data_IF_302545323554
#
_entry.id   IF_302545323554
#
_cell.length_a   1.000
_cell.length_b   1.000
_cell.length_c   1.000
_cell.angle_alpha   90.00
_cell.angle_beta   90.00
_cell.angle_gamma   90.00
#
_symmetry.space_group_name_H-M   'P 1'
#
loop_
_entity.id
_entity.type
_entity.pdbx_description
1 polymer ?
#
# COMPACT_ATOMS: atom_id res chain seq x y z
N UNK A 1 29.32 48.56 -57.79
CA UNK A 1 29.17 47.56 -58.60
C UNK A 1 29.31 46.59 -57.14
N UNK A 2 29.02 46.75 -55.82
CA UNK A 2 29.01 45.74 -54.88
C UNK A 2 28.16 44.43 -54.62
N UNK A 3 28.98 42.96 -54.66
CA UNK A 3 27.58 41.64 -54.80
C UNK A 3 27.04 41.56 -52.87
N UNK A 4 25.87 41.70 -52.42
CA UNK A 4 25.35 41.49 -51.61
C UNK A 4 25.39 40.29 -50.94
N UNK A 5 26.14 40.04 -50.08
CA UNK A 5 25.71 38.58 -49.64
C UNK A 5 24.72 38.40 -48.92
N UNK A 6 23.72 37.35 -48.75
CA UNK A 6 22.58 37.13 -48.16
C UNK A 6 22.55 35.49 -47.17
N UNK A 7 23.15 35.92 -46.01
CA UNK A 7 22.69 35.04 -45.08
C UNK A 7 21.45 34.51 -44.92
N UNK A 8 21.26 33.03 -45.17
CA UNK A 8 20.13 31.91 -45.14
C UNK A 8 20.20 31.81 -43.19
N UNK A 9 19.40 31.57 -42.41
CA UNK A 9 18.82 31.11 -41.44
C UNK A 9 19.39 29.88 -41.14
N UNK A 10 20.21 29.12 -40.54
CA UNK A 10 20.16 27.71 -40.23
C UNK A 10 18.93 27.29 -38.85
N UNK A 11 18.21 26.66 -39.78
CA UNK A 11 16.77 26.06 -39.08
C UNK A 11 17.47 24.91 -38.16
N UNK A 12 17.57 24.98 -36.89
CA UNK A 12 17.90 23.42 -35.96
C UNK A 12 16.73 23.14 -35.80
N UNK A 13 16.68 21.97 -36.60
CA UNK A 13 15.18 20.87 -36.16
C UNK A 13 15.75 19.95 -34.75
N UNK A 14 15.04 20.61 -33.80
CA UNK A 14 15.27 19.18 -32.34
C UNK A 14 14.61 18.44 -32.65
N UNK A 15 14.96 17.25 -33.03
CA UNK A 15 14.59 15.87 -33.05
C UNK A 15 14.15 15.47 -31.59
N UNK A 16 12.80 15.96 -31.28
CA UNK A 16 11.97 15.19 -30.15
C UNK A 16 12.03 13.94 -30.42
N UNK A 17 12.65 12.90 -29.64
CA UNK A 17 12.44 11.79 -29.36
C UNK A 17 11.13 11.46 -28.81
N UNK A 18 9.88 10.35 -29.16
CA UNK A 18 9.27 9.91 -28.61
C UNK A 18 9.36 9.52 -27.25
N UNK A 19 9.21 10.26 -26.55
CA UNK A 19 8.18 9.17 -25.14
C UNK A 19 8.31 7.65 -25.27
N UNK A 20 8.93 6.71 -25.14
CA UNK A 20 8.52 5.45 -25.02
C UNK A 20 7.27 5.18 -24.33
N UNK A 21 5.97 5.25 -23.92
CA UNK A 21 5.12 4.83 -24.04
C UNK A 21 5.18 3.65 -22.51
N UNK A 22 5.35 3.38 -21.19
CA UNK A 22 5.92 2.25 -20.56
C UNK A 22 4.40 2.04 -20.18
N UNK A 23 4.14 0.82 -21.57
CA UNK A 23 3.58 -0.01 -21.75
C UNK A 23 2.98 -0.66 -19.90
N UNK A 24 1.82 -0.96 -19.37
CA UNK A 24 1.56 -1.44 -17.99
C UNK A 24 2.20 -3.01 -18.80
N UNK A 25 3.18 -3.83 -18.11
CA UNK A 25 3.82 -5.06 -17.87
C UNK A 25 2.38 -5.85 -17.83
N UNK A 26 2.08 -7.02 -18.62
CA UNK A 26 0.85 -7.82 -18.53
C UNK A 26 1.37 -8.95 -17.83
N UNK A 27 0.68 -8.77 -16.98
CA UNK A 27 0.48 -9.67 -15.46
C UNK A 27 0.40 -11.33 -15.88
N UNK A 28 1.40 -11.92 -15.66
CA UNK A 28 1.64 -13.30 -15.80
C UNK A 28 0.02 -14.46 -15.99
N UNK A 29 0.20 -15.27 -16.64
CA UNK A 29 -1.58 -16.10 -16.83
C UNK A 29 -1.57 -16.41 -15.71
N UNK A 30 -0.79 -16.22 -14.94
CA UNK A 30 -1.33 -17.34 -13.16
C UNK A 30 -1.92 -16.37 -12.58
N UNK A 31 -2.57 -14.99 -13.16
CA UNK A 31 -3.14 -14.49 -11.98
C UNK A 31 -4.52 -14.72 -11.66
N UNK A 32 -5.50 -14.98 -10.33
CA UNK A 32 -6.31 -15.33 -10.14
C UNK A 32 -7.49 -14.58 -10.82
N UNK A 33 -8.80 -14.62 -11.24
CA UNK A 33 -9.56 -14.10 -11.77
C UNK A 33 -10.55 -13.96 -11.01
N UNK A 34 -11.56 -13.49 -10.36
CA UNK A 34 -12.42 -13.55 -9.51
C UNK A 34 -13.94 -12.81 -10.15
N UNK A 35 -14.63 -14.03 -10.30
CA UNK A 35 -16.20 -13.13 -10.77
C UNK A 35 -16.88 -13.67 -9.86
N UNK A 36 -18.36 -13.23 -10.32
CA UNK A 36 -19.45 -13.07 -9.80
C UNK A 36 -20.49 -12.26 -8.82
N UNK A 37 -20.84 -12.27 -7.82
CA UNK A 37 -22.09 -11.27 -7.07
C UNK A 37 -21.92 -11.58 -5.42
N UNK A 38 -22.00 -10.64 -5.22
CA UNK A 38 -22.07 -10.01 -3.68
C UNK A 38 -23.48 -9.68 -3.05
N UNK A 39 -23.30 -9.80 -2.03
CA UNK A 39 -24.82 -8.99 -1.79
C UNK A 39 -24.87 -8.64 0.18
N UNK A 40 -25.06 -7.33 0.50
CA UNK A 40 -24.70 -6.85 1.69
C UNK A 40 -25.49 -6.63 2.15
N UNK A 41 -26.22 -6.82 3.70
CA UNK A 41 -27.03 -5.69 3.73
C UNK A 41 -26.81 -4.98 5.78
N UNK A 42 -26.38 -3.73 5.49
CA UNK A 42 -26.06 -3.06 6.19
C UNK A 42 -26.70 -3.20 7.78
N UNK A 43 -28.05 -3.29 7.74
CA UNK A 43 -28.61 -2.92 8.78
C UNK A 43 -28.27 -4.69 9.84
N UNK A 44 -28.62 -5.38 9.00
CA UNK A 44 -28.67 -7.02 9.13
C UNK A 44 -26.93 -7.70 9.52
N UNK A 45 -25.73 -7.06 8.78
CA UNK A 45 -24.35 -6.84 8.49
C UNK A 45 -24.41 -8.52 7.91
N UNK A 46 -25.01 -9.15 6.81
CA UNK A 46 -25.51 -10.41 6.26
C UNK A 46 -24.65 -10.10 5.34
N UNK A 47 -24.15 -11.10 4.98
CA UNK A 47 -23.45 -11.26 3.58
C UNK A 47 -23.69 -12.26 3.12
N UNK A 48 -23.58 -12.80 1.56
CA UNK A 48 -24.55 -13.24 0.60
C UNK A 48 -23.41 -13.45 -0.32
N UNK A 49 -22.45 -14.67 -1.36
CA UNK A 49 -21.74 -14.52 -2.21
C UNK A 49 -21.84 -15.49 -3.20
N UNK A 50 -21.91 -15.31 -4.25
CA UNK A 50 -21.78 -16.38 -5.74
C UNK A 50 -20.67 -16.39 -6.47
N UNK A 51 -19.19 -16.87 -5.92
CA UNK A 51 -18.55 -15.95 -6.44
C UNK A 51 -17.32 -17.04 -7.27
N UNK A 52 -17.00 -17.47 -8.54
CA UNK A 52 -15.87 -17.86 -8.83
C UNK A 52 -14.32 -17.43 -9.30
N UNK A 53 -13.69 -18.24 -8.23
CA UNK A 53 -11.92 -17.60 -8.84
C UNK A 53 -11.39 -18.85 -9.64
N UNK A 54 -10.84 -18.37 -10.60
CA UNK A 54 -10.26 -18.88 -11.98
C UNK A 54 -8.90 -18.62 -11.92
N UNK A 55 -7.84 -19.36 -13.23
CA UNK A 55 -6.56 -19.21 -13.28
C UNK A 55 -5.91 -19.55 -11.69
N UNK A 56 -6.17 -20.28 -11.11
CA UNK A 56 -5.58 -20.13 -9.94
C UNK A 56 -4.31 -20.84 -9.82
N UNK A 57 -3.27 -20.43 -8.72
CA UNK A 57 -1.84 -21.35 -8.90
C UNK A 57 -2.01 -22.70 -8.94
N UNK A 58 -0.73 -23.37 -9.43
CA UNK A 58 -0.91 -24.83 -9.49
C UNK A 58 -0.92 -25.43 -8.00
N UNK A 59 -0.49 -24.64 -7.32
CA UNK A 59 -0.13 -25.06 -5.59
C UNK A 59 -1.53 -25.09 -4.49
N UNK A 60 -2.79 -23.86 -5.23
CA UNK A 60 -3.84 -23.99 -4.28
C UNK A 60 -5.15 -24.87 -5.34
N UNK A 61 -4.76 -25.52 -6.17
CA UNK A 61 -5.88 -26.53 -6.92
C UNK A 61 -7.11 -26.79 -6.40
N UNK A 62 -6.90 -27.15 -5.22
CA UNK A 62 -7.83 -27.71 -4.18
C UNK A 62 -7.87 -27.60 -2.88
N UNK A 63 -7.75 -26.18 -2.93
CA UNK A 63 -7.33 -25.50 -1.00
C UNK A 63 -7.58 -23.77 -1.75
N UNK A 64 -9.06 -23.36 -0.69
CA UNK A 64 -9.08 -22.13 -0.85
C UNK A 64 -9.40 -21.48 0.76
N UNK A 65 -9.11 -20.39 1.04
CA UNK A 65 -9.60 -19.49 1.89
C UNK A 65 -10.54 -19.05 2.03
N UNK A 66 -11.50 -18.54 3.12
CA UNK A 66 -12.94 -17.46 3.17
C UNK A 66 -13.06 -17.57 4.51
N UNK A 67 -13.39 -16.22 4.86
CA UNK A 67 -13.84 -15.81 6.37
C UNK A 67 -14.53 -16.95 6.81
N UNK A 68 -13.87 -17.00 8.25
CA UNK A 68 -14.64 -17.77 9.34
C UNK A 68 -15.88 -17.42 9.40
N UNK A 69 -16.51 -16.47 9.52
CA UNK A 69 -17.53 -16.06 9.33
C UNK A 69 -18.47 -16.41 9.02
N UNK A 70 -18.08 -16.85 7.10
CA UNK A 70 -19.20 -17.29 6.23
C UNK A 70 -19.17 -18.74 5.94
N UNK A 71 -20.19 -19.04 6.11
CA UNK A 71 -20.87 -20.75 5.88
C UNK A 71 -20.77 -21.00 4.50
N UNK A 72 -19.83 -22.12 3.53
CA UNK A 72 -19.79 -22.09 2.33
C UNK A 72 -21.46 -23.14 2.06
N UNK A 73 -22.16 -22.83 1.54
CA UNK A 73 -23.05 -23.87 1.15
C UNK A 73 -23.14 -25.08 -0.15
N UNK A 74 -22.16 -24.25 -1.14
CA UNK A 74 -21.80 -24.86 -2.04
C UNK A 74 -20.79 -25.02 -2.83
N UNK A 75 -19.88 -25.82 -3.21
CA UNK A 75 -18.59 -25.83 -3.96
C UNK A 75 -19.03 -26.47 -5.48
N UNK A 76 -18.45 -25.70 -6.92
CA UNK A 76 -18.39 -26.61 -7.74
C UNK A 76 -17.16 -26.61 -8.43
N UNK A 77 -16.85 -27.02 -9.70
CA UNK A 77 -15.99 -26.85 -11.03
C UNK A 77 -16.71 -25.89 -11.44
N UNK A 78 -15.69 -25.22 -12.40
CA UNK A 78 -15.78 -24.06 -13.69
C UNK A 78 -16.84 -24.44 -14.80
N UNK A 79 -17.55 -26.19 -14.69
CA UNK A 79 -18.22 -26.49 -15.28
C UNK A 79 -19.82 -26.87 -14.83
N UNK A 80 -20.04 -25.94 -13.50
CA UNK A 80 -21.11 -26.50 -12.66
C UNK A 80 -21.19 -27.62 -11.90
N UNK A 81 -20.12 -28.60 -11.87
CA UNK A 81 -20.27 -29.83 -11.19
C UNK A 81 -20.08 -29.71 -9.72
N UNK A 82 -20.75 -30.32 -8.89
CA UNK A 82 -20.80 -30.33 -7.35
C UNK A 82 -19.15 -31.15 -6.86
N UNK A 83 -18.46 -30.52 -6.02
CA UNK A 83 -17.43 -31.01 -5.26
C UNK A 83 -18.07 -30.79 -4.10
N UNK A 84 -17.21 -31.96 -3.91
CA UNK A 84 -16.89 -32.59 -2.08
C UNK A 84 -16.06 -31.66 -1.41
N UNK A 85 -16.25 -30.77 -0.36
CA UNK A 85 -15.37 -30.50 0.22
C UNK A 85 -15.41 -30.65 1.75
N UNK A 86 -14.15 -29.75 2.44
CA UNK A 86 -13.89 -29.90 3.68
C UNK A 86 -13.37 -28.77 4.23
N UNK A 87 -13.79 -28.31 5.06
CA UNK A 87 -13.68 -27.01 6.11
C UNK A 87 -12.83 -26.65 7.05
N UNK A 88 -11.11 -26.58 7.24
CA UNK A 88 -10.68 -26.48 8.95
C UNK A 88 -9.89 -25.42 9.53
N UNK A 89 -9.77 -25.22 10.70
CA UNK A 89 -8.92 -23.92 11.39
C UNK A 89 -7.54 -24.22 11.00
N UNK A 90 -7.16 -23.57 10.55
CA UNK A 90 -5.80 -23.30 10.37
C UNK A 90 -4.41 -22.40 11.11
N UNK A 91 -4.24 -22.74 12.21
CA UNK A 91 -3.39 -21.61 12.70
C UNK A 91 -2.48 -21.03 12.39
N UNK A 92 -2.30 -19.51 12.23
CA UNK A 92 -1.38 -19.19 11.28
C UNK A 92 -1.76 -18.57 9.97
N UNK A 93 -2.65 -19.27 9.07
CA UNK A 93 -3.52 -18.49 8.14
C UNK A 93 -3.88 -16.62 8.73
N UNK A 94 -3.69 -16.12 7.78
CA UNK A 94 -3.74 -14.13 8.07
C UNK A 94 -5.26 -14.25 8.35
N UNK A 95 -5.80 -13.13 9.70
CA UNK A 95 -6.90 -12.96 9.53
C UNK A 95 -7.65 -14.15 10.05
N UNK A 96 -9.04 -14.07 10.10
CA UNK A 96 -10.29 -14.67 10.65
C UNK A 96 -10.59 -15.72 9.64
N UNK A 97 -9.71 -16.67 8.50
CA UNK A 97 -10.34 -17.39 8.03
C UNK A 97 -9.79 -18.36 8.24
N UNK A 98 -10.82 -19.23 7.46
CA UNK A 98 -11.05 -20.89 7.35
C UNK A 98 -10.69 -21.46 6.04
N UNK A 99 -9.76 -22.19 5.75
CA UNK A 99 -9.48 -23.46 5.47
C UNK A 99 -10.18 -24.24 4.29
N UNK A 100 -10.07 -24.56 2.80
CA UNK A 100 -11.22 -25.53 2.60
C UNK A 100 -10.45 -25.89 1.66
N UNK A 101 -10.60 -27.37 1.63
CA UNK A 101 -9.79 -28.38 0.73
C UNK A 101 -11.50 -29.10 -0.25
N UNK A 102 -11.29 -29.01 -1.64
CA UNK A 102 -12.18 -29.86 -1.81
C UNK A 102 -11.17 -30.84 -3.01
N UNK A 103 -12.39 -32.35 -3.00
CA UNK A 103 -11.85 -33.50 -2.84
C UNK A 103 -10.90 -33.68 -4.34
N UNK A 104 -11.41 -32.93 -5.58
CA UNK A 104 -10.72 -32.84 -7.08
C UNK A 104 -9.88 -31.32 -7.36
N UNK A 105 -8.72 -31.14 -8.04
CA UNK A 105 -8.20 -30.63 -8.03
C UNK A 105 -9.29 -29.77 -9.32
N UNK A 106 -9.61 -28.31 -9.27
CA UNK A 106 -9.88 -27.26 -10.30
C UNK A 106 -8.98 -25.84 -10.44
N UNK A 107 -9.20 -25.74 -11.69
CA UNK A 107 -8.11 -24.46 -12.39
C UNK A 107 -9.36 -23.15 -12.41
N UNK A 108 -11.01 -23.37 -11.57
CA UNK A 108 -12.00 -22.46 -11.46
C UNK A 108 -13.10 -23.37 -10.08
N UNK A 109 -13.11 -22.87 -8.99
CA UNK A 109 -14.11 -23.11 -8.10
C UNK A 109 -15.19 -21.83 -8.02
N UNK A 110 -15.88 -22.52 -7.94
CA UNK A 110 -17.42 -21.55 -7.79
C UNK A 110 -17.75 -22.03 -6.72
N UNK A 111 -18.06 -20.92 -5.44
CA UNK A 111 -18.15 -21.59 -4.04
C UNK A 111 -19.69 -20.03 -3.48
N UNK A 112 -20.37 -20.74 -3.14
CA UNK A 112 -21.73 -20.17 -2.56
C UNK A 112 -21.41 -20.26 -1.19
N UNK A 113 -21.91 -18.75 -0.35
CA UNK A 113 -21.66 -18.60 0.63
C UNK A 113 -22.23 -17.65 1.26
N UNK A 114 -22.45 -17.84 2.60
CA UNK A 114 -23.99 -16.84 3.49
C UNK A 114 -23.15 -16.88 5.17
N UNK A 115 -23.12 -15.21 5.27
CA UNK A 115 -22.80 -15.02 7.15
C UNK A 115 -23.42 -13.79 7.23
N UNK A 116 -23.52 -13.74 8.31
CA UNK A 116 -24.29 -12.39 9.08
C UNK A 116 -22.75 -12.00 10.24
N UNK A 117 -22.50 -10.46 9.77
CA UNK A 117 -21.45 -10.35 11.26
C UNK A 117 -22.33 -9.40 11.89
N UNK A 118 -21.93 -8.92 13.45
CA UNK A 118 -22.42 -7.81 14.11
C UNK A 118 -22.14 -6.01 13.26
N UNK A 119 -23.34 -5.63 13.73
CA UNK A 119 -23.67 -4.46 13.40
C UNK A 119 -23.06 -3.63 14.48
N UNK A 120 -22.03 -2.80 14.61
CA UNK A 120 -21.79 -1.54 15.60
C UNK A 120 -22.63 -0.42 16.01
N UNK A 121 -23.71 -0.47 15.90
CA UNK A 121 -24.19 0.86 15.84
C UNK A 121 -23.82 1.39 17.37
N UNK A 122 -22.60 1.39 18.15
CA UNK A 122 -22.35 2.00 19.23
C UNK A 122 -21.29 1.93 19.17
N UNK A 123 -20.04 2.89 19.32
CA UNK A 123 -18.77 2.49 19.09
C UNK A 123 -17.98 2.81 20.83
N UNK A 124 -18.25 2.30 21.47
CA UNK A 124 -18.27 2.36 23.06
C UNK A 124 -17.20 0.99 23.52
N UNK A 125 -17.18 0.33 22.69
CA UNK A 125 -16.43 -0.97 23.17
C UNK A 125 -15.29 -0.92 21.95
N UNK A 126 -13.47 -1.38 22.64
CA UNK A 126 -12.68 -1.26 21.41
C UNK A 126 -12.74 -3.07 20.67
N UNK A 127 -12.63 -2.52 19.31
CA UNK A 127 -12.67 -3.38 18.62
C UNK A 127 -11.33 -3.16 17.23
N UNK A 128 -10.98 -4.57 17.22
CA UNK A 128 -10.14 -4.81 16.31
C UNK A 128 -10.40 -4.59 15.07
N UNK A 129 -9.52 -3.43 13.96
CA UNK A 129 -10.26 -3.31 12.97
C UNK A 129 -9.50 -4.09 11.89
N UNK A 130 -8.49 -4.41 12.18
CA UNK A 130 -7.95 -5.32 11.06
C UNK A 130 -8.18 -6.63 10.63
N UNK A 131 -8.28 -6.81 9.39
CA UNK A 131 -9.07 -8.66 9.19
C UNK A 131 -10.29 -8.60 9.66
N UNK A 132 -11.24 -7.79 10.32
CA UNK A 132 -12.72 -8.04 10.25
C UNK A 132 -13.80 -7.17 8.77
N UNK A 133 -14.69 -8.07 8.58
CA UNK A 133 -15.74 -7.79 7.99
C UNK A 133 -16.44 -6.91 8.63
N UNK A 134 -16.48 -5.58 8.26
CA UNK A 134 -17.04 -4.36 9.81
C UNK A 134 -18.29 -3.81 9.85
N UNK A 135 -19.29 -3.68 10.33
CA UNK A 135 -20.42 -2.71 10.14
C UNK A 135 -20.48 -2.20 11.37
N UNK A 136 -21.14 -0.72 10.84
CA UNK A 136 -21.69 0.07 11.94
C UNK A 136 -23.03 0.67 11.76
N UNK A 137 -23.40 0.21 10.35
CA UNK A 137 -24.74 1.37 10.24
C UNK A 137 -24.66 1.73 9.15
N UNK A 138 -23.46 2.43 8.95
CA UNK A 138 -23.28 3.81 8.37
C UNK A 138 -22.53 2.98 7.15
N UNK A 139 -21.55 2.43 7.20
CA UNK A 139 -20.29 2.02 6.64
C UNK A 139 -20.39 0.07 6.38
N UNK A 140 -20.28 -0.33 5.51
CA UNK A 140 -19.44 -1.75 5.80
C UNK A 140 -18.31 -1.84 5.06
N UNK A 141 -17.22 -2.24 5.86
CA UNK A 141 -15.64 -2.44 5.54
C UNK A 141 -15.38 -3.78 5.29
N UNK A 142 -14.77 -4.30 4.58
CA UNK A 142 -14.15 -5.93 4.35
C UNK A 142 -12.94 -5.61 3.46
N UNK A 143 -12.10 -5.97 4.19
CA UNK A 143 -10.72 -5.59 3.83
C UNK A 143 -10.11 -6.96 3.15
N UNK A 144 -9.10 -6.58 2.33
CA UNK A 144 -8.45 -7.92 1.79
C UNK A 144 -7.92 -9.26 2.34
N UNK A 145 -7.53 -8.97 4.00
CA UNK A 145 -7.19 -9.39 4.68
C UNK A 145 -8.50 -10.21 5.39
N UNK A 146 -9.31 -9.90 5.45
CA UNK A 146 -10.87 -10.35 6.14
C UNK A 146 -11.20 -11.83 5.48
N UNK A 147 -10.09 -11.79 4.00
CA UNK A 147 -10.86 -12.81 3.03
C UNK A 147 -12.62 -12.92 2.97
N UNK A 148 -13.14 -12.30 2.58
CA UNK A 148 -14.64 -11.92 2.19
C UNK A 148 -14.89 -12.43 0.83
N UNK A 149 -14.25 -12.98 -0.32
CA UNK A 149 -14.17 -13.45 -0.94
C UNK A 149 -13.34 -15.08 -1.00
N UNK A 150 -13.57 -15.62 -1.60
CA UNK A 150 -12.76 -16.97 -1.65
C UNK A 150 -11.03 -16.75 -2.30
N UNK A 151 -10.38 -17.10 -1.57
CA UNK A 151 -8.90 -17.10 -2.13
C UNK A 151 -8.08 -18.08 -2.29
N UNK A 152 -7.36 -17.84 -3.59
CA UNK A 152 -6.68 -19.61 -3.86
C UNK A 152 -5.57 -19.41 -2.54
N UNK A 153 -5.38 -20.08 -2.04
CA UNK A 153 -4.44 -20.84 -0.83
C UNK A 153 -3.13 -22.14 -1.58
N UNK A 154 -2.29 -21.40 -1.11
CA UNK A 154 -1.32 -22.87 -0.95
C UNK A 154 -0.83 -23.12 0.08
N UNK A 155 -1.20 -24.75 0.65
CA UNK A 155 -1.16 -25.06 2.03
C UNK A 155 0.47 -25.28 2.26
N UNK A 156 1.09 -25.90 1.46
CA UNK A 156 2.51 -26.12 1.63
C UNK A 156 3.51 -25.03 1.58
N UNK A 157 3.28 -23.84 0.92
CA UNK A 157 4.19 -22.49 1.10
C UNK A 157 3.69 -21.26 1.83
N UNK A 158 2.16 -22.11 2.76
CA UNK A 158 1.26 -20.99 3.30
C UNK A 158 0.92 -19.58 2.50
N UNK A 159 0.87 -19.66 1.78
CA UNK A 159 0.72 -18.51 0.90
C UNK A 159 -0.59 -18.34 0.26
N UNK A 160 -1.55 -17.51 0.39
CA UNK A 160 -2.76 -17.09 0.09
C UNK A 160 -2.32 -16.28 -1.17
N UNK A 161 -3.27 -15.78 -2.12
CA UNK A 161 -3.47 -14.97 -2.93
C UNK A 161 -4.49 -13.71 -2.58
N UNK A 162 -4.18 -12.93 -1.96
CA UNK A 162 -5.17 -11.93 -1.75
C UNK A 162 -5.25 -10.81 -2.76
N UNK A 163 -4.77 -10.95 -3.84
CA UNK A 163 -4.94 -10.28 -4.81
C UNK A 163 -5.38 -11.26 -6.22
N UNK A 164 -6.58 -10.18 -6.87
CA UNK A 164 -7.53 -11.16 -8.32
C UNK A 164 -7.32 -9.79 -8.99
N UNK A 165 -7.26 -10.32 -10.43
CA UNK A 165 -8.53 -9.72 -11.17
C UNK A 165 -9.55 -9.72 -11.04
N UNK A 166 -10.52 -8.98 -11.24
CA UNK A 166 -12.01 -9.01 -11.00
C UNK A 166 -13.12 -8.67 -11.92
N UNK A 167 -14.12 -9.40 -11.72
CA UNK A 167 -15.54 -8.87 -12.59
C UNK A 167 -16.64 -9.17 -11.64
N UNK A 168 -17.10 -8.48 -10.35
CA UNK A 168 -18.32 -8.44 -9.77
C UNK A 168 -19.31 -7.49 -10.04
N UNK A 169 -20.48 -8.13 -9.62
CA UNK A 169 -21.86 -7.34 -9.00
C UNK A 169 -21.72 -6.97 -7.78
N UNK A 170 -21.77 -6.13 -7.14
CA UNK A 170 -22.34 -6.30 -5.65
C UNK A 170 -23.14 -4.77 -5.51
N UNK A 171 -24.11 -5.96 -4.78
CA UNK A 171 -25.48 -5.20 -4.37
C UNK A 171 -25.36 -4.86 -2.73
N UNK A 172 -25.67 -3.57 -2.04
CA UNK A 172 -25.39 -3.45 -0.81
C UNK A 172 -27.53 -2.82 0.01
N UNK A 173 -27.72 -3.23 0.50
CA UNK A 173 -29.04 -2.71 1.04
C UNK A 173 -28.56 -1.83 2.27
N UNK A 174 -29.33 -0.66 2.18
CA UNK A 174 -28.69 0.86 3.17
C UNK A 174 -27.39 1.36 2.12
N UNK A 175 -26.49 0.87 1.38
CA UNK A 175 -25.88 1.86 0.83
C UNK A 175 -26.12 3.07 -0.15
N UNK A 176 -25.38 3.77 -0.16
CA UNK A 176 -25.40 5.24 -1.04
C UNK A 176 -24.92 5.06 -2.13
N UNK A 177 -23.27 4.90 -2.07
CA UNK A 177 -22.45 4.03 -2.69
C UNK A 177 -21.81 2.59 -2.40
N UNK A 178 -20.46 2.35 -3.36
CA UNK A 178 -20.24 1.73 -3.36
C UNK A 178 -18.97 1.68 -4.19
N UNK A 179 -17.96 0.93 -3.79
CA UNK A 179 -16.23 1.19 -3.76
C UNK A 179 -15.73 -0.19 -4.00
N UNK A 180 -14.74 -0.23 -4.70
CA UNK A 180 -14.14 -1.80 -4.75
C UNK A 180 -12.83 -1.48 -4.88
N UNK A 181 -11.39 -1.81 -4.68
CA UNK A 181 -10.29 -1.32 -4.83
C UNK A 181 -9.94 -1.61 -6.25
N UNK A 182 -9.77 -0.07 -6.61
CA UNK A 182 -8.62 -0.08 -8.43
C UNK A 182 -9.87 0.08 -9.20
N UNK A 183 -11.47 -0.19 -8.96
CA UNK A 183 -12.57 0.65 -9.64
C UNK A 183 -13.20 1.90 -8.87
N UNK A 184 -13.41 2.88 -10.22
CA UNK A 184 -14.52 3.91 -9.75
C UNK A 184 -15.32 3.78 -8.79
N UNK A 185 -15.63 4.38 -7.79
CA UNK A 185 -16.65 4.30 -6.27
C UNK A 185 -17.85 4.51 -7.39
N UNK A 186 -18.94 3.67 -7.23
CA UNK A 186 -20.65 4.21 -7.70
C UNK A 186 -21.49 4.57 -6.94
N UNK A 187 -22.14 5.42 -7.11
CA UNK A 187 -23.56 5.97 -6.44
C UNK A 187 -24.53 4.94 -6.59
N UNK A 188 -25.12 4.54 -5.57
CA UNK A 188 -26.85 3.49 -5.27
C UNK A 188 -26.06 2.44 -4.53
N UNK A 189 -26.83 1.54 -4.53
CA UNK A 189 -26.62 0.80 -4.15
C UNK A 189 -26.54 -0.66 -4.57
N UNK A 190 -26.19 -0.55 -5.94
CA UNK A 190 -25.45 -1.44 -6.46
C UNK A 190 -24.80 -0.96 -7.66
N UNK A 191 -24.04 -2.34 -7.75
CA UNK A 191 -23.18 -1.74 -9.09
C UNK A 191 -21.68 -2.72 -9.78
N UNK A 192 -21.68 -2.97 -10.58
CA UNK A 192 -20.58 -3.55 -11.39
C UNK A 192 -19.38 -3.37 -11.24
N UNK A 193 -18.01 -4.11 -10.93
CA UNK A 193 -16.62 -3.38 -10.55
C UNK A 193 -15.84 -4.71 -11.33
N UNK A 194 -14.65 -4.01 -12.17
CA UNK A 194 -14.25 -4.53 -13.10
C UNK A 194 -12.76 -3.69 -12.64
N UNK A 195 -11.67 -5.01 -12.88
CA UNK A 195 -10.46 -4.66 -13.03
C UNK A 195 -9.22 -5.64 -13.44
N UNK A 196 -8.93 -5.67 -15.12
CA UNK A 196 -8.04 -6.28 -15.21
C UNK A 196 -6.68 -6.48 -14.72
N UNK A 197 -6.30 -5.65 -13.95
CA UNK A 197 -4.87 -5.27 -12.91
C UNK A 197 -5.08 -6.31 -11.83
N UNK A 198 -4.85 -7.28 -11.53
CA UNK A 198 -4.41 -7.76 -9.90
C UNK A 198 -4.88 -6.14 -9.07
N UNK A 199 -5.03 -6.73 -8.26
CA UNK A 199 -5.68 -5.80 -6.88
C UNK A 199 -6.39 -6.66 -5.48
N UNK A 200 -5.25 -5.93 -3.96
CA UNK A 200 -6.25 -6.36 -3.00
C UNK A 200 -7.42 -5.81 -3.21
N UNK A 201 -8.58 -7.40 -2.97
CA UNK A 201 -10.27 -6.72 -2.98
C UNK A 201 -10.44 -6.34 -2.00
N UNK A 202 -10.56 -4.78 -1.43
CA UNK A 202 -11.01 -4.08 -0.47
C UNK A 202 -12.70 -4.07 -0.96
N UNK A 203 -13.50 -3.93 -0.36
CA UNK A 203 -15.32 -3.51 -0.46
C UNK A 203 -15.04 -2.10 0.98
N UNK A 204 -16.18 -1.32 0.61
CA UNK A 204 -16.91 -0.47 1.21
C UNK A 204 -17.92 -0.05 0.64
N UNK A 205 -19.01 -0.13 1.54
CA UNK A 205 -19.61 0.68 1.26
C UNK A 205 -20.55 1.49 2.29
N UNK A 206 -20.80 2.40 1.83
CA UNK A 206 -20.79 3.42 2.45
C UNK A 206 -22.52 4.89 2.21
N UNK A 207 -22.54 5.56 3.49
CA UNK A 207 -23.34 6.45 3.32
C UNK A 207 -23.16 7.98 3.25
N UNK A 208 -22.36 7.92 2.82
CA UNK A 208 -21.42 9.47 3.00
C UNK A 208 -21.19 10.00 1.04
N UNK A 209 -20.59 11.49 1.08
CA UNK A 209 -20.97 11.82 -0.15
C UNK A 209 -19.57 10.88 -1.26
N UNK A 210 -19.59 11.77 -2.24
CA UNK A 210 -18.33 10.63 -2.86
C UNK A 210 -17.96 12.50 -3.78
N UNK A 211 -16.54 12.83 -3.53
CA UNK A 211 -16.01 13.89 -4.39
C UNK A 211 -14.74 13.02 -5.18
N UNK A 212 -14.83 14.05 -6.73
CA UNK A 212 -13.61 13.66 -7.36
C UNK A 212 -13.54 14.60 -7.57
N UNK A 213 -12.16 14.75 -8.17
CA UNK A 213 -10.81 15.52 -8.86
C UNK A 213 -10.34 14.59 -10.03
N UNK A 214 -9.30 16.04 -10.51
CA UNK A 214 -8.67 15.01 -11.61
C UNK A 214 -7.50 14.21 -10.88
N UNK A 215 -6.72 14.37 -9.13
CA UNK A 215 -6.16 13.95 -8.63
C UNK A 215 -6.20 12.82 -7.98
N UNK A 216 -7.47 12.96 -7.65
CA UNK A 216 -7.65 12.42 -6.25
C UNK A 216 -9.41 11.88 -6.03
N UNK A 217 -9.85 10.83 -5.25
CA UNK A 217 -11.33 10.88 -4.94
C UNK A 217 -11.41 10.43 -3.83
N UNK A 218 -12.39 11.33 -3.29
CA UNK A 218 -12.54 11.42 -1.66
C UNK A 218 -13.87 10.97 -1.40
N UNK A 219 -13.84 9.89 -0.82
CA UNK A 219 -15.33 8.62 -0.50
C UNK A 219 -15.87 8.64 1.39
N UNK A 220 -16.70 9.13 1.82
CA UNK A 220 -17.14 9.45 3.11
C UNK A 220 -17.16 10.72 3.58
N UNK A 221 -16.74 11.20 3.32
CA UNK A 221 -16.48 12.69 4.12
C UNK A 221 -16.59 13.70 2.55
N UNK A 222 -17.37 14.66 2.91
CA UNK A 222 -17.64 15.74 2.75
C UNK A 222 -16.48 17.45 2.88
N UNK A 223 -15.74 17.61 1.82
CA UNK A 223 -14.80 18.87 2.04
C UNK A 223 -15.18 20.10 1.58
N UNK A 224 -15.00 21.58 1.73
CA UNK A 224 -14.60 22.63 1.02
C UNK A 224 -13.98 22.23 -0.01
N UNK A 225 -13.95 23.68 -1.14
CA UNK A 225 -13.54 23.10 -2.15
C UNK A 225 -11.98 23.30 -1.44
N UNK A 226 -11.60 24.21 -0.97
CA UNK A 226 -10.20 24.89 -0.82
C UNK A 226 -8.85 23.72 0.17
N UNK A 227 -9.91 22.91 0.54
CA UNK A 227 -9.41 21.49 1.28
C UNK A 227 -9.17 20.19 0.39
N UNK A 228 -9.96 20.30 -0.72
CA UNK A 228 -10.19 19.56 -1.90
C UNK A 228 -8.67 19.83 -2.86
N UNK A 229 -8.55 21.12 -2.96
CA UNK A 229 -7.45 21.69 -4.28
C UNK A 229 -6.00 21.51 -2.99
N UNK A 230 -5.96 21.70 -1.96
CA UNK A 230 -4.59 21.35 -1.05
C UNK A 230 -4.53 19.78 -0.90
N UNK A 231 -5.52 18.84 -0.85
CA UNK A 231 -5.21 17.99 -0.92
C UNK A 231 -4.85 17.26 -2.12
N UNK A 232 -5.45 17.90 -3.20
CA UNK A 232 -5.33 17.50 -4.75
C UNK A 232 -3.66 18.01 -5.04
N UNK A 233 -3.63 19.19 -4.76
CA UNK A 233 -2.02 19.72 -4.88
C UNK A 233 -1.12 19.05 -4.46
N UNK A 234 -1.00 18.80 -3.28
CA UNK A 234 -0.21 17.68 -2.64
C UNK A 234 -0.15 16.59 -3.41
N UNK A 235 -0.79 15.48 -3.90
CA UNK A 235 -0.68 14.48 -4.20
C UNK A 235 -0.18 14.85 -5.51
N UNK A 236 -0.73 15.63 -6.34
CA UNK A 236 -0.02 15.72 -7.65
C UNK A 236 2.02 16.37 -7.78
N UNK A 237 1.81 16.76 -6.60
CA UNK A 237 3.47 17.06 -6.34
C UNK A 237 4.06 16.20 -5.69
N UNK A 238 3.49 15.29 -4.87
CA UNK A 238 4.06 13.88 -4.71
C UNK A 238 4.18 13.32 -6.08
N UNK A 239 2.90 12.65 -6.54
CA UNK A 239 2.87 12.02 -7.75
C UNK A 239 4.21 12.09 -8.82
N UNK A 240 4.48 13.90 -9.27
CA UNK A 240 5.46 14.63 -9.90
C UNK A 240 6.76 13.88 -9.74
N UNK A 241 6.62 13.84 -8.33
CA UNK A 241 8.26 13.84 -7.88
C UNK A 241 8.54 12.51 -7.65
N UNK A 242 7.55 11.75 -7.33
CA UNK A 242 8.22 10.04 -7.64
C UNK A 242 8.14 9.30 -8.87
N UNK A 243 7.42 9.90 -9.72
CA UNK A 243 7.93 9.59 -11.66
C UNK A 243 8.84 10.03 -11.73
N UNK A 244 9.63 11.53 -11.59
CA UNK A 244 10.99 11.44 -11.55
C UNK A 244 11.75 10.59 -11.30
N UNK A 245 12.01 10.57 -9.88
CA UNK A 245 12.93 9.79 -8.87
C UNK A 245 12.40 8.74 -9.32
N UNK A 246 11.56 7.70 -9.01
CA UNK A 246 11.13 6.50 -9.90
C UNK A 246 11.57 6.42 -11.52
N UNK A 247 11.01 6.89 -12.36
CA UNK A 247 11.35 6.71 -13.61
C UNK A 247 9.71 6.04 -14.11
N UNK A 248 9.25 5.53 -13.10
CA UNK A 248 7.86 4.83 -13.31
C UNK A 248 6.08 6.03 -13.23
N UNK A 249 5.48 5.99 -13.85
CA UNK A 249 4.51 7.45 -12.94
C UNK A 249 3.53 6.18 -12.39
N UNK A 250 2.96 7.22 -11.52
CA UNK A 250 1.22 6.66 -10.35
C UNK A 250 0.51 6.61 -12.08
N UNK A 251 -0.07 5.33 -11.83
CA UNK A 251 -1.21 5.53 -13.00
C UNK A 251 -2.68 5.62 -12.88
N UNK A 252 -2.81 5.00 -11.33
CA UNK A 252 -4.02 4.91 -10.62
C UNK A 252 -4.04 6.15 -9.63
N UNK A 253 -5.08 6.94 -9.34
CA UNK A 253 -5.60 8.40 -8.75
C UNK A 253 -5.63 7.28 -7.56
N UNK A 254 -4.86 8.34 -6.11
CA UNK A 254 -5.33 7.41 -5.05
C UNK A 254 -7.13 7.97 -4.46
N UNK A 255 -7.23 7.10 -3.40
CA UNK A 255 -8.46 7.21 -3.60
C UNK A 255 -8.56 7.43 -1.36
N UNK A 256 -8.96 8.65 -1.24
CA UNK A 256 -8.75 8.56 0.40
C UNK A 256 -10.43 8.33 1.14
N UNK A 257 -10.13 7.37 1.92
CA UNK A 257 -11.59 6.74 2.19
C UNK A 257 -11.37 7.26 3.42
N UNK A 258 -12.52 7.92 4.25
CA UNK A 258 -12.81 8.05 5.43
C UNK A 258 -13.52 6.57 6.08
N UNK A 259 -12.74 6.24 7.06
CA UNK A 259 -13.39 4.75 7.69
C UNK A 259 -14.22 5.65 8.64
N UNK A 260 -15.11 4.84 8.84
CA UNK A 260 -15.52 5.12 10.53
C UNK A 260 -14.99 4.02 11.76
N UNK A 261 -14.51 4.44 12.59
CA UNK A 261 -13.96 3.55 13.77
C UNK A 261 -15.22 2.83 14.45
N UNK A 262 -14.74 1.63 14.73
CA UNK A 262 -15.91 0.92 15.57
C UNK A 262 -15.29 1.18 16.84
N UNK A 263 -14.06 1.70 17.41
CA UNK A 263 -13.54 2.59 18.51
C UNK A 263 -14.29 3.98 19.18
N UNK A 264 -14.89 4.01 19.63
CA UNK A 264 -15.34 5.76 19.84
C UNK A 264 -14.38 6.61 20.82
N UNK A 265 -13.75 5.68 22.13
CA UNK A 265 -12.90 6.28 22.24
C UNK A 265 -11.14 6.34 21.68
N UNK A 266 -11.21 5.93 20.93
CA UNK A 266 -10.07 5.66 19.80
C UNK A 266 -10.33 7.11 18.96
N UNK A 267 -11.75 7.35 18.21
CA UNK A 267 -12.03 8.80 17.37
C UNK A 267 -11.77 9.71 18.36
N UNK A 268 -12.44 9.64 19.52
CA UNK A 268 -12.39 11.19 20.52
C UNK A 268 -11.14 11.28 20.65
N UNK A 269 -10.32 10.64 20.84
CA UNK A 269 -8.32 10.65 20.76
C UNK A 269 -7.72 11.58 20.37
N UNK A 270 -7.69 12.27 20.36
CA UNK A 270 -6.74 13.69 19.55
C UNK A 270 -5.18 12.81 19.18
N UNK A 271 -5.11 12.36 17.75
CA UNK A 271 -3.63 12.08 17.41
C UNK A 271 -3.80 10.03 17.70
N UNK A 272 -4.99 9.97 17.71
CA UNK A 272 -4.70 8.36 17.53
C UNK A 272 -5.66 7.64 16.21
N UNK A 273 -5.70 8.73 15.16
CA UNK A 273 -5.84 8.44 14.13
C UNK A 273 -5.10 7.55 13.34
N UNK A 274 -5.61 6.42 12.67
CA UNK A 274 -4.44 5.44 11.73
C UNK A 274 -4.77 5.43 10.23
N UNK A 275 -4.20 5.31 9.82
CA UNK A 275 -4.61 4.62 8.49
C UNK A 275 -3.65 3.40 7.98
N UNK A 276 -4.07 3.11 6.70
CA UNK A 276 -3.16 2.27 5.82
C UNK A 276 -3.21 2.36 4.13
N UNK A 277 -2.47 2.13 3.30
CA UNK A 277 -2.71 1.85 2.43
C UNK A 277 -2.73 0.52 1.24
N UNK A 278 -3.74 0.49 1.00
CA UNK A 278 -4.17 -0.31 -0.01
C UNK A 278 -4.84 -0.20 -1.32
N UNK A 279 -3.24 -0.14 -2.17
CA UNK A 279 -3.21 0.73 -3.35
C UNK A 279 -4.30 0.79 -4.07
N UNK A 280 -5.20 1.40 -4.69
CA UNK A 280 -5.21 2.99 -4.72
C UNK A 280 -5.76 3.99 -3.30
N UNK A 281 -6.34 2.77 -2.26
CA UNK A 281 -6.42 3.10 -1.65
C UNK A 281 -5.91 3.46 -0.23
N UNK A 282 -6.21 5.00 -0.04
CA UNK A 282 -5.57 5.36 1.18
C UNK A 282 -6.76 5.57 2.00
N UNK A 283 -6.82 4.75 2.92
CA UNK A 283 -8.05 4.70 4.27
C UNK A 283 -7.62 4.92 5.77
N UNK A 284 -8.48 5.64 6.08
CA UNK A 284 -7.82 6.85 7.59
C UNK A 284 -9.34 6.74 8.24
N UNK A 285 -8.64 6.38 9.61
CA UNK A 285 -10.05 6.58 10.52
C UNK A 285 -10.28 8.04 11.27
N UNK A 286 -9.20 9.25 11.12
CA UNK A 286 -9.60 10.54 10.97
C UNK A 286 -10.26 11.01 10.05
N UNK A 287 -10.25 12.22 10.12
CA UNK A 287 -10.67 13.51 9.54
C UNK A 287 -9.84 13.42 8.37
N UNK A 288 -10.46 13.30 6.87
CA UNK A 288 -9.51 13.74 5.72
C UNK A 288 -9.58 15.14 6.04
N UNK A 289 -10.24 15.79 6.49
CA UNK A 289 -10.61 17.57 6.70
C UNK A 289 -9.69 17.73 7.43
N UNK A 290 -9.45 16.83 8.42
CA UNK A 290 -7.83 17.53 9.36
C UNK A 290 -6.55 17.12 8.55
N UNK A 291 -6.53 16.29 7.49
CA UNK A 291 -5.16 16.31 7.04
C UNK A 291 -4.74 17.99 6.00
N UNK A 292 -6.79 17.86 5.49
CA UNK A 292 -6.74 19.65 4.17
C UNK A 292 -5.80 20.57 5.52
N UNK A 293 -6.47 20.35 6.57
CA UNK A 293 -6.62 21.54 7.59
C UNK A 293 -5.04 22.24 7.89
N UNK A 294 -4.54 20.88 8.59
CA UNK A 294 -3.00 20.90 8.39
C UNK A 294 -1.96 21.53 6.89
N UNK A 295 -2.47 21.00 5.95
CA UNK A 295 -1.90 21.50 4.72
C UNK A 295 -2.15 22.76 4.70
N UNK A 296 -2.95 23.25 4.74
CA UNK A 296 -3.94 24.43 4.07
C UNK A 296 -3.01 25.69 5.52
N UNK A 297 -2.29 25.05 6.51
CA UNK A 297 -2.24 25.85 7.79
C UNK A 297 -0.92 26.14 7.85
N UNK A 298 0.20 25.71 7.04
CA UNK A 298 1.43 25.43 6.74
C UNK A 298 2.53 24.92 7.60
N UNK A 299 4.00 24.96 7.67
CA UNK A 299 4.76 24.91 8.53
C UNK A 299 4.94 23.53 8.76
N UNK A 300 5.48 22.90 10.15
CA UNK A 300 5.39 21.52 10.25
C UNK A 300 3.95 20.76 10.58
N UNK A 301 3.04 21.01 10.50
CA UNK A 301 1.62 20.91 10.59
C UNK A 301 1.83 20.07 9.04
N UNK A 302 1.61 21.03 8.38
CA UNK A 302 1.45 20.42 6.63
C UNK A 302 2.62 19.40 6.56
N UNK A 303 4.05 19.82 6.82
CA UNK A 303 5.35 18.75 6.53
C UNK A 303 4.92 17.23 6.97
N UNK A 304 4.65 17.57 8.21
CA UNK A 304 4.07 15.79 8.47
C UNK A 304 2.62 15.66 7.30
N UNK A 305 1.86 15.88 7.15
CA UNK A 305 0.61 15.80 6.18
C UNK A 305 1.17 15.28 5.01
N UNK A 306 1.89 15.93 4.14
CA UNK A 306 3.18 15.57 3.25
C UNK A 306 4.08 14.32 3.29
N UNK A 307 4.78 14.60 4.56
CA UNK A 307 5.46 13.21 4.66
C UNK A 307 4.61 12.09 4.64
N UNK A 308 3.24 12.07 5.17
CA UNK A 308 2.16 10.93 5.55
C UNK A 308 1.65 10.73 4.11
N UNK A 309 1.38 11.46 3.53
CA UNK A 309 0.69 11.15 2.25
C UNK A 309 1.73 10.69 1.14
N UNK A 310 3.06 11.05 1.16
CA UNK A 310 4.20 10.32 -0.06
C UNK A 310 4.49 9.12 0.66
N UNK A 311 4.35 8.86 1.81
CA UNK A 311 4.48 7.29 2.55
C UNK A 311 3.57 6.40 2.03
N UNK A 312 2.54 7.02 2.23
CA UNK A 312 1.27 6.09 1.49
C UNK A 312 1.10 5.59 0.02
N UNK A 313 1.32 6.89 -0.48
CA UNK A 313 1.81 6.98 -2.07
C UNK A 313 2.94 6.10 -2.26
N UNK A 314 4.23 5.67 -1.74
CA UNK A 314 5.11 5.02 -2.19
C UNK A 314 4.77 3.93 -2.04
N UNK A 315 3.77 3.31 -1.50
CA UNK A 315 3.11 1.78 -1.53
C UNK A 315 3.04 1.17 -2.78
N UNK A 316 2.73 2.13 -3.76
CA UNK A 316 2.22 1.87 -4.93
C UNK A 316 3.50 1.42 -5.59
N UNK A 317 5.08 1.71 -5.70
CA UNK A 317 5.86 0.84 -5.98
C UNK A 317 6.61 -0.32 -5.44
N UNK A 318 6.59 -0.08 -4.17
CA UNK A 318 6.97 -1.31 -3.15
C UNK A 318 5.59 -1.51 -2.34
N UNK A 319 4.96 -2.84 -3.00
CA UNK A 319 3.55 -2.80 -2.58
C UNK A 319 2.63 -3.45 -3.38
N UNK A 320 2.84 -2.56 -4.72
CA UNK A 320 1.89 -2.75 -6.09
C UNK A 320 2.42 -3.43 -7.02
N UNK A 321 3.25 -2.98 -7.66
CA UNK A 321 4.05 -2.50 -8.64
C UNK A 321 5.09 -4.27 -8.41
N UNK A 322 6.12 -3.56 -7.37
CA UNK A 322 7.07 -4.84 -7.01
C UNK A 322 6.03 -5.37 -5.41
N UNK A 323 5.93 -6.53 -5.23
CA UNK A 323 5.22 -6.77 -3.98
C UNK A 323 6.44 -7.58 -3.59
N UNK A 324 7.08 -7.25 -2.15
CA UNK A 324 8.15 -7.63 -1.69
C UNK A 324 7.52 -8.85 -1.11
N UNK A 325 8.98 -9.68 -1.39
CA UNK A 325 8.82 -11.22 -0.35
C UNK A 325 10.17 -11.13 0.73
N UNK A 326 9.69 -12.91 1.39
CA UNK A 326 11.13 -13.24 1.92
C UNK A 326 11.92 -12.35 2.94
N UNK A 327 13.05 -12.45 3.61
CA UNK A 327 13.52 -11.92 4.48
C UNK A 327 13.50 -10.00 4.65
N UNK A 328 13.83 -9.48 3.67
CA UNK A 328 13.20 -7.94 3.35
C UNK A 328 11.93 -7.45 3.23
N UNK A 329 11.10 -8.15 2.98
CA UNK A 329 9.64 -7.97 2.99
C UNK A 329 9.39 -6.60 3.60
N UNK A 330 9.41 -6.49 4.97
CA UNK A 330 9.68 -4.91 5.48
C UNK A 330 10.61 -4.01 5.12
N UNK A 331 11.57 -4.04 4.44
CA UNK A 331 12.27 -3.19 4.50
C UNK A 331 11.70 -3.03 2.91
N UNK A 332 11.43 -3.69 2.16
CA UNK A 332 11.20 -3.22 0.87
C UNK A 332 9.70 -2.27 0.64
N UNK A 333 8.61 -2.99 1.47
CA UNK A 333 7.60 -2.29 1.89
C UNK A 333 7.62 -1.41 2.85
N UNK A 334 8.00 -1.16 4.02
CA UNK A 334 7.93 0.46 4.57
C UNK A 334 8.74 0.84 4.34
N UNK A 335 10.32 0.63 4.92
CA UNK A 335 11.47 1.37 4.57
C UNK A 335 11.61 2.19 3.68
N UNK A 336 11.14 1.51 2.21
CA UNK A 336 11.31 2.21 1.01
C UNK A 336 10.42 3.34 0.96
N UNK A 337 9.17 2.94 1.00
CA UNK A 337 8.13 4.12 1.46
C UNK A 337 8.51 4.86 2.32
N UNK A 338 8.79 5.14 3.60
CA UNK A 338 9.49 6.20 3.95
C UNK A 338 10.67 6.32 3.73
N UNK A 339 11.30 5.86 3.07
CA UNK A 339 12.76 6.67 2.33
C UNK A 339 12.28 7.30 1.20
N UNK A 340 11.29 7.24 0.21
CA UNK A 340 10.63 7.91 -0.37
C UNK A 340 9.51 9.11 0.14
N UNK A 341 9.89 9.16 1.29
CA UNK A 341 8.70 9.84 1.78
C UNK A 341 9.50 11.27 2.17
N UNK A 342 10.35 10.86 2.53
CA UNK A 342 11.99 12.13 2.74
C UNK A 342 12.64 12.23 1.58
N UNK A 343 12.01 12.14 0.67
CA UNK A 343 12.51 12.46 -0.62
C UNK A 343 11.47 13.38 -1.05
N UNK A 344 10.61 13.21 -0.94
CA UNK A 344 8.98 14.01 -1.39
C UNK A 344 9.52 15.28 -0.42
N UNK A 345 9.10 14.93 0.82
CA UNK A 345 8.98 16.12 1.83
C UNK A 345 10.22 17.17 1.43
N UNK A 346 11.79 16.80 1.44
CA UNK A 346 12.76 17.55 0.50
C UNK A 346 12.01 18.46 -0.73
N UNK A 347 11.85 17.72 -1.69
CA UNK A 347 11.06 18.28 -2.93
C UNK A 347 10.28 18.95 -2.72
N UNK A 348 9.40 19.02 -1.47
CA UNK A 348 8.38 19.63 -2.00
C UNK A 348 8.36 20.52 -0.78
N UNK A 349 8.63 20.73 0.59
CA UNK A 349 8.95 21.65 1.46
C UNK A 349 10.36 22.12 1.90
N UNK A 350 10.93 21.64 1.15
CA UNK A 350 12.70 22.21 1.42
C UNK A 350 13.29 21.23 2.10
N UNK A 351 14.61 21.89 2.01
CA UNK A 351 15.62 20.67 2.96
C UNK A 351 15.78 20.80 4.36
N UNK A 352 14.85 21.79 4.96
CA UNK A 352 15.17 21.97 6.54
C UNK A 352 14.02 21.41 6.98
N UNK A 353 12.86 21.13 6.25
CA UNK A 353 11.68 20.27 6.55
C UNK A 353 12.15 18.96 6.20
N UNK A 354 13.17 18.60 5.70
CA UNK A 354 13.42 17.16 5.34
C UNK A 354 14.67 16.67 6.45
N UNK A 355 15.48 17.60 6.76
CA UNK A 355 16.42 17.73 7.92
C UNK A 355 15.95 17.96 9.36
N UNK A 356 14.95 18.43 9.68
CA UNK A 356 14.00 18.20 10.93
C UNK A 356 14.12 16.64 10.94
N UNK A 357 12.88 16.48 9.69
CA UNK A 357 12.45 15.03 10.28
C UNK A 357 13.38 13.79 10.18
N UNK A 358 14.53 13.95 9.85
CA UNK A 358 15.59 13.06 9.92
C UNK A 358 16.30 13.12 11.24
N UNK A 359 16.57 14.53 11.91
CA UNK A 359 16.60 14.53 12.88
C UNK A 359 16.34 13.97 13.88
N UNK A 360 14.86 13.88 13.59
CA UNK A 360 13.73 13.14 14.83
C UNK A 360 13.57 11.43 14.97
N UNK A 361 14.23 11.10 13.25
CA UNK A 361 14.45 9.99 13.41
C UNK A 361 15.67 9.33 14.00
N UNK A 362 16.92 10.35 13.85
CA UNK A 362 18.16 9.78 14.49
C UNK A 362 17.77 9.91 15.69
N UNK A 363 16.96 10.81 16.36
CA UNK A 363 16.72 10.98 17.71
C UNK A 363 16.11 9.69 18.47
N UNK A 364 14.61 9.39 17.77
CA UNK A 364 14.65 7.78 17.92
C UNK A 364 15.39 6.56 18.16
N UNK A 365 16.56 6.49 17.22
CA UNK A 365 17.34 5.37 16.96
C UNK A 365 18.09 6.07 18.93
N UNK A 366 18.68 7.15 18.83
CA UNK A 366 19.54 7.01 19.83
C UNK A 366 19.07 6.99 21.48
N UNK A 367 17.37 7.18 21.33
CA UNK A 367 16.79 6.20 22.68
C UNK A 367 16.66 5.09 22.53
N UNK A 368 17.09 4.37 21.36
CA UNK A 368 16.64 3.09 21.60
C UNK A 368 17.53 1.82 22.33
N UNK A 369 17.36 1.79 23.15
CA UNK A 369 17.91 0.40 24.11
C UNK A 369 17.88 -0.61 23.46
N UNK A 370 17.30 -1.72 23.30
CA UNK A 370 17.72 -2.46 22.49
C UNK A 370 18.28 -2.71 21.19
N UNK A 371 19.47 -3.41 20.87
CA UNK A 371 19.86 -3.62 19.85
C UNK A 371 18.79 -3.86 18.87
N UNK A 372 19.09 -3.44 17.28
CA UNK A 372 18.31 -4.09 16.36
C UNK A 372 18.81 -4.51 15.44
N UNK A 373 18.51 -5.46 14.51
CA UNK A 373 19.31 -6.56 14.16
C UNK A 373 20.30 -6.02 12.82
N UNK A 374 21.07 -6.42 12.61
CA UNK A 374 21.94 -5.67 11.75
C UNK A 374 21.59 -6.39 10.09
N UNK A 375 21.65 -4.92 9.57
CA UNK A 375 20.89 -4.93 7.83
C UNK A 375 21.45 -6.01 7.17
N UNK A 376 22.73 -6.20 7.15
CA UNK A 376 23.67 -7.14 6.53
C UNK A 376 23.07 -8.66 6.90
N UNK A 377 22.37 -8.75 8.26
CA UNK A 377 22.23 -10.34 8.64
C UNK A 377 20.70 -10.37 8.81
N UNK A 378 19.70 -9.96 7.95
CA UNK A 378 18.31 -10.03 8.21
C UNK A 378 18.00 -11.31 7.15
N UNK A 379 17.28 -12.08 8.13
CA UNK A 379 17.30 -13.60 7.54
C UNK A 379 15.81 -13.64 7.72
N UNK A 380 15.01 -14.81 7.50
CA UNK A 380 13.53 -14.69 7.30
C UNK A 380 12.88 -15.13 9.15
N UNK A 381 13.73 -15.41 10.40
CA UNK A 381 13.76 -15.19 11.93
C UNK A 381 14.00 -13.31 12.37
N UNK A 382 14.28 -13.07 11.86
CA UNK A 382 14.63 -11.57 12.16
C UNK A 382 13.37 -10.72 12.50
N UNK A 383 13.26 -10.05 13.86
CA UNK A 383 11.72 -9.12 14.38
C UNK A 383 12.57 -7.52 13.41
N UNK A 384 11.25 -7.33 13.01
CA UNK A 384 11.55 -6.13 12.36
C UNK A 384 10.25 -5.43 12.12
N UNK A 385 10.37 -4.96 13.73
CA UNK A 385 9.43 -4.61 14.57
C UNK A 385 9.35 -2.66 14.02
N UNK A 386 8.17 -1.85 14.24
CA UNK A 386 7.46 -0.30 13.81
C UNK A 386 9.31 0.62 13.78
N UNK A 387 10.62 0.25 14.93
CA UNK A 387 11.42 0.80 14.91
C UNK A 387 12.25 0.29 13.89
N UNK A 388 12.40 -0.62 13.51
CA UNK A 388 13.52 -1.00 12.44
C UNK A 388 12.93 -0.47 10.46
N UNK A 389 11.55 -0.32 10.46
CA UNK A 389 10.62 0.03 9.54
C UNK A 389 10.47 1.04 9.11
N UNK A 390 10.40 1.91 9.88
CA UNK A 390 9.69 2.65 10.11
C UNK A 390 11.26 4.44 10.35
N UNK A 391 12.51 4.08 11.28
CA UNK A 391 13.19 4.43 11.39
C UNK A 391 14.44 4.26 10.96
N UNK A 392 14.67 3.04 11.16
CA UNK A 392 16.20 2.29 11.72
C UNK A 392 17.02 2.22 9.51
N UNK A 393 16.23 1.56 9.07
CA UNK A 393 16.58 0.90 7.47
C UNK A 393 16.14 2.36 6.72
N UNK A 394 14.80 3.24 7.14
CA UNK A 394 15.39 4.26 5.92
C UNK A 394 16.09 5.09 6.63
N UNK A 395 17.37 5.30 7.68
CA UNK A 395 18.18 6.42 7.93
C UNK A 395 20.00 5.39 7.10
N UNK A 396 19.53 3.89 7.26
CA UNK A 396 20.54 3.14 6.42
C UNK A 396 20.34 3.26 4.78
N UNK A 397 19.04 3.62 3.89
CA UNK A 397 19.02 3.73 2.60
C UNK A 397 19.50 5.48 2.64
N UNK A 398 19.28 6.42 3.93
CA UNK A 398 19.74 7.74 3.47
C UNK A 398 21.04 7.77 3.52
N UNK A 399 21.57 7.14 4.35
CA UNK A 399 23.28 6.88 4.72
C UNK A 399 23.83 6.10 3.49
N UNK A 400 23.33 5.08 2.67
CA UNK A 400 23.82 5.00 1.28
C UNK A 400 23.58 6.23 0.53
N UNK A 401 22.41 6.53 0.25
CA UNK A 401 22.23 7.55 -0.88
C UNK A 401 23.55 8.75 -0.54
N UNK A 402 23.90 8.86 0.68
CA UNK A 402 24.50 10.21 1.39
C UNK A 402 26.37 9.84 0.44
N UNK A 403 26.96 8.73 0.79
CA UNK A 403 27.80 7.98 0.20
C UNK A 403 28.07 7.67 -0.93
N UNK A 404 26.89 7.26 -1.77
CA UNK A 404 27.18 7.10 -3.49
C UNK A 404 26.85 8.06 -3.88
N UNK A 405 25.88 8.99 -4.06
CA UNK A 405 24.87 10.35 -4.46
C UNK A 405 23.58 9.78 -4.79
N UNK A 406 22.97 11.11 -4.99
CA UNK A 406 21.34 10.46 -5.72
C UNK A 406 21.39 10.01 -6.87
N UNK A 407 22.16 10.23 -7.70
CA UNK A 407 21.97 9.21 -8.83
C UNK A 407 22.46 8.07 -9.01
N UNK A 408 23.21 6.98 -8.16
CA UNK A 408 23.19 6.05 -7.92
C UNK A 408 22.47 5.09 -7.07
N UNK A 409 21.44 6.42 -5.92
CA UNK A 409 20.60 5.62 -5.10
C UNK A 409 19.53 5.68 -5.87
N UNK A 410 19.41 6.75 -6.76
CA UNK A 410 17.95 6.33 -7.52
C UNK A 410 18.12 5.17 -8.70
N UNK A 411 18.95 4.93 -9.30
CA UNK A 411 19.17 3.61 -9.63
C UNK A 411 19.81 2.54 -8.91
N UNK A 412 19.77 2.42 -7.95
CA UNK A 412 19.70 1.01 -6.54
C UNK A 412 18.21 1.19 -6.52
N UNK A 413 17.41 1.97 -5.99
CA UNK A 413 15.33 2.02 -5.98
C UNK A 413 14.86 1.70 -7.11
N UNK A 414 15.06 2.02 -8.58
CA UNK A 414 15.03 1.61 -9.57
C UNK A 414 15.50 0.06 -9.82
N UNK A 415 16.64 -0.32 -9.81
CA UNK A 415 17.07 -1.69 -9.50
C UNK A 415 16.10 -2.10 -9.05
N UNK A 416 15.70 -2.19 -7.47
CA UNK A 416 15.26 -2.98 -6.43
C UNK A 416 13.58 -3.18 -6.53
N UNK A 417 13.27 -2.10 -7.54
CA UNK A 417 11.70 -1.88 -8.07
C UNK A 417 11.47 -3.23 -9.46
N UNK A 418 12.77 -3.60 -10.39
CA UNK A 418 12.74 -4.20 -11.85
C UNK A 418 13.15 -5.88 -11.05
N UNK A 419 13.83 -5.72 -9.78
CA UNK A 419 14.20 -6.88 -9.72
C UNK A 419 13.01 -7.90 -8.72
N UNK A 420 13.42 -9.29 -8.39
CA UNK A 420 12.77 -9.92 -7.61
C UNK A 420 13.39 -9.65 -6.51
N UNK A 421 12.66 -9.67 -5.10
CA UNK A 421 12.78 -9.75 -4.12
C UNK A 421 14.13 -10.22 -3.60
N UNK A 422 14.85 -9.25 -2.68
CA UNK A 422 16.24 -10.22 -2.13
C UNK A 422 15.75 -10.96 -1.36
N UNK A 423 16.29 -12.54 -1.13
CA UNK A 423 16.51 -12.77 -0.21
C UNK A 423 17.55 -13.52 0.92
N UNK A 424 18.72 -12.71 0.35
CA UNK A 424 19.75 -12.56 0.92
C UNK A 424 20.87 -11.27 0.91
N UNK A 425 21.43 -11.12 1.38
CA UNK A 425 22.71 -9.69 1.34
C UNK A 425 23.16 -9.29 -0.11
N UNK A 426 23.99 -10.87 -0.38
CA UNK A 426 24.64 -10.61 -2.08
C UNK A 426 24.00 -11.10 -2.75
N UNK A 427 22.67 -11.10 -2.73
CA UNK A 427 21.20 -10.66 -3.61
C UNK A 427 21.24 -9.22 -4.19
N UNK A 428 20.85 -8.13 -2.50
CA UNK A 428 20.77 -7.11 -2.17
C UNK A 428 22.09 -6.21 -2.91
N UNK A 429 23.22 -7.05 -2.70
CA UNK A 429 24.43 -6.18 -3.57
C UNK A 429 24.59 -5.93 -4.57
N UNK A 430 23.84 -7.15 -5.28
CA UNK A 430 24.06 -7.77 -6.64
C UNK A 430 23.16 -6.94 -7.55
N UNK A 431 21.99 -6.24 -7.32
CA UNK A 431 21.12 -4.85 -7.44
C UNK A 431 22.02 -4.16 -7.23
N UNK A 432 23.04 -3.66 -6.16
CA UNK A 432 23.67 -2.58 -5.97
C UNK A 432 24.54 -2.43 -6.99
N UNK A 433 25.02 -3.26 -7.50
CA UNK A 433 26.42 -3.66 -7.74
C UNK A 433 25.99 -3.45 -9.54
N UNK A 434 24.86 -3.98 -10.35
CA UNK A 434 24.47 -3.50 -11.70
C UNK A 434 23.75 -1.74 -11.58
N UNK A 435 23.20 -1.62 -9.88
CA UNK A 435 22.72 -0.13 -10.37
C UNK A 435 24.53 1.12 -10.30
N UNK A 436 25.48 0.23 -10.41
CA UNK A 436 26.00 1.00 -10.45
C UNK A 436 27.02 1.57 -9.35
N UNK A 437 27.04 1.00 -8.28
CA UNK A 437 27.10 1.50 -6.84
C UNK A 437 28.48 0.51 -7.05
N UNK A 438 29.58 1.02 -6.81
CA UNK A 438 31.16 0.17 -6.75
C UNK A 438 31.23 -0.61 -5.72
N UNK A 439 31.65 -1.51 -5.88
CA UNK A 439 32.27 -2.84 -4.30
C UNK A 439 32.93 -1.78 -2.90
N UNK A 440 33.96 -1.29 -3.63
CA UNK A 440 34.28 -0.38 -2.48
C UNK A 440 33.77 0.40 -1.51
N UNK A 441 32.87 1.09 -2.39
CA UNK A 441 31.43 2.29 -1.86
C UNK A 441 30.48 1.49 -1.18
N UNK A 442 30.14 0.08 -1.47
CA UNK A 442 29.15 -1.24 -0.83
C UNK A 442 29.99 -1.24 0.41
N UNK A 443 31.26 -2.02 0.20
CA UNK A 443 31.63 -2.04 1.48
C UNK A 443 31.93 -1.50 2.32
N UNK A 444 32.72 -0.24 2.03
CA UNK A 444 32.53 1.05 3.20
C UNK A 444 31.07 1.49 4.33
N UNK A 445 30.42 1.11 3.28
CA UNK A 445 29.26 1.77 3.78
C UNK A 445 28.65 0.36 4.41
N UNK A 446 28.61 -0.72 3.93
CA UNK A 446 28.74 -1.98 5.05
C UNK A 446 29.33 -1.67 6.41
N UNK A 447 30.77 -1.54 6.25
CA UNK A 447 31.67 -1.20 7.27
C UNK A 447 31.07 -0.65 8.63
N UNK A 448 30.84 0.92 7.79
CA UNK A 448 30.33 2.17 8.88
C UNK A 448 28.97 1.96 9.02
N UNK A 449 28.18 1.60 8.53
CA UNK A 449 27.18 1.76 9.32
C UNK A 449 26.40 0.63 9.55
N UNK A 450 26.36 -0.52 8.62
CA UNK A 450 25.46 -1.59 8.53
C UNK A 450 25.85 -2.68 9.48
N UNK A 451 27.18 -3.19 9.54
CA UNK A 451 27.72 -4.32 10.52
C UNK A 451 27.33 -3.88 11.85
N UNK A 452 27.92 -2.66 12.12
CA UNK A 452 27.50 -2.55 13.27
C UNK A 452 26.79 -1.88 14.62
N UNK A 453 25.36 -2.21 13.74
CA UNK A 453 24.05 -2.46 14.51
C UNK A 453 23.85 -0.51 14.71
N UNK A 454 23.12 -0.32 15.63
CA UNK A 454 22.39 0.94 15.71
C UNK A 454 23.17 2.21 15.86
N UNK A 455 24.38 1.90 16.40
CA UNK A 455 25.31 2.73 17.00
C UNK A 455 26.27 3.16 16.10
N UNK A 456 26.72 2.50 14.90
CA UNK A 456 27.86 3.25 13.75
C UNK A 456 27.22 4.25 12.73
N UNK A 457 25.81 4.41 12.56
CA UNK A 457 25.69 5.42 11.12
C UNK A 457 25.30 6.68 12.21
N UNK A 458 26.23 6.97 12.50
CA UNK A 458 26.13 9.00 12.88
C UNK A 458 26.74 9.86 11.96
N UNK A 459 26.78 9.54 10.97
CA UNK A 459 27.10 10.31 9.78
C UNK A 459 26.22 11.43 9.44
N UNK A 460 24.99 11.93 9.63
CA UNK A 460 24.11 12.97 9.21
C UNK A 460 24.62 14.03 10.29
N UNK A 461 24.64 15.13 9.82
CA UNK A 461 25.28 16.67 10.50
C UNK A 461 24.03 16.45 11.89
N UNK A 462 24.44 17.14 12.50
CA UNK A 462 23.70 16.85 13.79
C UNK A 462 23.31 18.67 13.42
N UNK A 463 21.90 18.99 13.22
CA UNK A 463 21.39 20.80 13.11
C UNK A 463 21.34 20.02 14.85
N UNK A 464 21.67 21.69 15.19
CA UNK A 464 22.14 21.49 16.69
C UNK A 464 19.90 22.05 17.49
N UNK A 465 19.20 20.90 17.50
CA UNK A 465 17.38 21.20 18.16
C UNK A 465 17.51 21.74 19.47
N UNK A 466 17.43 22.87 19.43
CA UNK A 466 16.96 23.32 20.39
C UNK A 466 15.02 22.91 21.08
N UNK A 467 15.23 22.28 21.88
CA UNK A 467 14.23 21.72 22.37
C UNK A 467 12.23 21.99 21.79
N UNK A 468 12.03 20.75 21.81
CA UNK A 468 10.46 20.55 21.69
C UNK A 468 10.15 18.90 21.49
N UNK A 469 9.36 18.65 22.80
CA UNK A 469 9.10 17.59 23.07
C UNK A 469 8.40 16.24 22.65
N UNK A 470 8.49 15.29 22.91
CA UNK A 470 8.17 13.94 22.01
C UNK A 470 7.06 13.52 22.21
N UNK A 471 6.14 13.82 21.22
CA UNK A 471 4.62 13.34 21.42
C UNK A 471 4.53 11.95 20.99
N UNK A 472 3.91 10.63 21.64
CA UNK A 472 4.24 9.47 21.36
C UNK A 472 3.76 8.72 20.07
N UNK A 473 4.45 7.96 19.78
CA UNK A 473 3.93 7.45 18.09
C UNK A 473 3.23 6.16 18.86
N UNK A 474 2.27 6.25 18.68
CA UNK A 474 0.67 4.65 18.98
C UNK A 474 0.46 4.65 17.30
#
# INVERSE_FOLDING_TARGET
>A
MKPSTSLLPAVLSALLAPAAAVTAQPQPPSTPLTTGSARLDMASGRVEGDVCVSNRPAGSLNTFVLNAGLNVARVTDGDGAPLDFEGWYAPGVDGEARVYTVAKPSATLCVQYVGAFPVYARHDAPTDFKGLMAFNGDSARFAEQSAWLPQAFDPKARVRSSESRYDLQVECAGCRFLYLNGSPAIEGAQGRFRSDNARPILLFGGSGPITRTAQVTILNETLPTDKVDALSSTVQKVADMYSRYMGVPLIDRPTFLRMVTLNQIERDREGSEWGFATWPTIAMSGSIGNVADSLLAGGEKAERRVQYIAHEMGHYYFGTLNRPQGPYFWVLLESSAEFLSIKALRGISGDDAADRYIARLQSAIDKQEKPLPAFDAIDGSSDLGEMYRYVYAPLMLLSLEKQVGEAKMQAFMRGLLAAPSPGNWAELQAIALKAGIDTKAWESWRASCVAGGTSSCRSTPRVDASASTPHHFQ
#
